data_IF_748346151923
#
_entry.id   IF_748346151923
#
_cell.length_a   1.000
_cell.length_b   1.000
_cell.length_c   1.000
_cell.angle_alpha   90.00
_cell.angle_beta   90.00
_cell.angle_gamma   90.00
#
_symmetry.space_group_name_H-M   'P 1'
#
loop_
_entity.id
_entity.type
_entity.pdbx_description
1 polymer ?
#
# COMPACT_ATOMS: atom_id res chain seq x y z
N UNK A 1 27.64 10.34 17.44
CA UNK A 1 27.61 10.06 16.20
C UNK A 1 27.32 8.74 15.75
N UNK A 2 26.34 8.60 14.88
CA UNK A 2 25.28 7.86 14.24
C UNK A 2 25.97 6.49 13.60
N UNK A 3 26.02 5.14 13.75
CA UNK A 3 26.39 4.01 13.47
C UNK A 3 26.41 2.62 13.75
N UNK A 4 25.42 1.58 13.62
CA UNK A 4 25.30 1.34 12.59
C UNK A 4 24.71 -0.17 12.91
N UNK A 5 23.74 -0.33 11.56
CA UNK A 5 22.84 -1.72 12.06
C UNK A 5 23.56 -3.47 12.57
N UNK A 6 22.37 -3.95 13.20
CA UNK A 6 22.76 -5.11 13.48
C UNK A 6 21.91 -6.31 12.27
N UNK A 7 22.94 -6.72 11.76
CA UNK A 7 22.74 -7.81 10.83
C UNK A 7 21.83 -8.79 11.24
N UNK A 8 20.65 -9.29 11.14
CA UNK A 8 19.72 -10.23 11.51
C UNK A 8 18.97 -11.27 10.43
N UNK A 9 20.20 -12.13 10.91
CA UNK A 9 19.75 -13.53 9.35
C UNK A 9 18.43 -14.39 10.12
N UNK A 10 17.54 -14.81 8.93
CA UNK A 10 16.29 -15.48 9.73
C UNK A 10 16.90 -17.07 9.16
N UNK A 11 16.77 -18.04 9.95
CA UNK A 11 17.11 -19.34 9.87
C UNK A 11 15.88 -20.05 8.83
N UNK A 12 16.13 -20.58 7.86
CA UNK A 12 14.69 -21.13 7.04
C UNK A 12 14.28 -22.46 6.96
N UNK A 13 15.10 -23.23 8.34
CA UNK A 13 14.70 -24.48 9.20
C UNK A 13 14.59 -24.86 10.01
N UNK A 14 13.85 -24.38 11.20
CA UNK A 14 12.56 -24.93 12.03
C UNK A 14 11.84 -25.73 11.79
N UNK A 15 12.12 -26.72 13.04
CA UNK A 15 11.05 -27.75 13.03
C UNK A 15 9.68 -27.31 13.52
N UNK A 16 8.71 -27.79 13.15
CA UNK A 16 7.25 -27.71 13.11
C UNK A 16 6.69 -27.23 14.58
N UNK A 17 7.21 -27.97 15.87
CA UNK A 17 6.80 -28.46 17.25
C UNK A 17 7.74 -27.64 17.71
N UNK A 18 8.53 -26.48 17.32
CA UNK A 18 9.22 -24.98 18.03
C UNK A 18 8.66 -24.08 17.81
N UNK A 19 7.32 -23.97 16.51
CA UNK A 19 6.88 -22.91 16.33
C UNK A 19 5.30 -22.64 17.38
N UNK A 20 5.27 -23.81 17.64
CA UNK A 20 4.10 -23.86 18.47
C UNK A 20 4.69 -24.11 19.93
N UNK A 21 5.31 -23.72 20.44
CA UNK A 21 6.00 -23.80 21.68
C UNK A 21 6.31 -21.78 22.01
N UNK A 22 6.48 -21.61 21.12
CA UNK A 22 6.63 -19.85 20.55
C UNK A 22 4.95 -19.13 20.95
N UNK A 23 4.05 -19.62 20.81
CA UNK A 23 2.69 -19.21 20.81
C UNK A 23 2.08 -19.53 22.50
N UNK A 24 2.75 -20.55 23.11
CA UNK A 24 2.18 -20.48 24.27
C UNK A 24 3.11 -19.88 25.63
N UNK A 25 4.25 -19.58 25.07
CA UNK A 25 4.99 -18.88 26.43
C UNK A 25 4.78 -17.52 25.65
N UNK A 26 3.93 -17.15 25.96
CA UNK A 26 2.91 -15.30 26.12
C UNK A 26 3.86 -14.73 27.20
N UNK A 27 4.96 -14.40 27.40
CA UNK A 27 6.05 -13.47 28.26
C UNK A 27 6.87 -12.80 27.28
N UNK A 28 6.92 -11.79 27.19
CA UNK A 28 7.71 -10.48 26.61
C UNK A 28 8.97 -10.25 25.31
N UNK A 29 8.62 -11.66 24.25
CA UNK A 29 9.05 -11.76 23.26
C UNK A 29 8.46 -11.27 22.16
N UNK A 30 9.18 -9.78 22.14
CA UNK A 30 9.10 -8.73 20.94
C UNK A 30 8.30 -9.17 19.68
N UNK A 31 7.27 -9.43 19.53
CA UNK A 31 6.63 -9.34 18.39
C UNK A 31 6.96 -8.26 17.34
N UNK A 32 7.60 -8.79 16.71
CA UNK A 32 8.66 -7.84 15.57
C UNK A 32 7.78 -8.48 14.07
N UNK A 33 6.79 -7.55 14.33
CA UNK A 33 5.96 -7.22 12.96
C UNK A 33 7.41 -7.60 11.72
N UNK A 34 7.17 -8.03 11.02
CA UNK A 34 7.57 -8.18 9.53
C UNK A 34 7.05 -7.03 8.59
N UNK A 35 7.35 -5.62 9.28
CA UNK A 35 8.02 -4.47 8.13
C UNK A 35 8.10 -4.77 6.95
N UNK A 36 7.73 -4.85 5.78
CA UNK A 36 8.20 -4.84 4.76
C UNK A 36 8.25 -3.33 4.33
N UNK A 37 9.48 -2.61 4.43
CA UNK A 37 10.07 -1.55 4.11
C UNK A 37 9.35 -0.87 2.46
N UNK A 38 8.71 0.22 2.58
CA UNK A 38 8.07 0.69 1.00
C UNK A 38 9.54 0.71 0.20
N UNK A 39 8.99 0.06 -0.98
CA UNK A 39 9.47 0.13 -1.98
C UNK A 39 9.38 0.84 -3.14
N UNK A 40 10.33 1.89 -3.89
CA UNK A 40 10.30 2.27 -5.46
C UNK A 40 9.27 1.49 -6.06
N UNK A 41 8.30 2.26 -6.30
CA UNK A 41 7.32 1.38 -7.65
C UNK A 41 7.62 1.21 -8.78
N UNK A 42 7.78 -0.21 -8.94
CA UNK A 42 8.90 -0.70 -9.94
C UNK A 42 8.29 -0.83 -11.24
N UNK A 43 6.78 -0.39 -12.00
CA UNK A 43 5.42 -0.58 -13.09
C UNK A 43 5.16 -2.03 -13.23
N UNK A 44 5.03 -2.75 -12.11
CA UNK A 44 4.61 -3.78 -12.89
C UNK A 44 3.33 -3.96 -13.28
N UNK A 45 2.37 -3.27 -12.99
CA UNK A 45 1.09 -2.90 -13.90
C UNK A 45 -0.09 -3.95 -12.94
N UNK A 46 0.28 -4.72 -11.72
CA UNK A 46 -1.04 -5.35 -11.40
C UNK A 46 -1.87 -4.46 -11.07
N UNK A 47 -1.59 -3.42 -10.12
CA UNK A 47 -2.69 -2.77 -9.69
C UNK A 47 -3.82 -1.88 -10.68
N UNK A 48 -3.47 -1.95 -11.80
CA UNK A 48 -4.26 -1.78 -12.87
C UNK A 48 -5.33 -3.40 -13.64
N UNK A 49 -4.37 -4.48 -13.50
CA UNK A 49 -4.57 -5.65 -14.06
C UNK A 49 -6.08 -6.57 -13.18
N UNK A 50 -6.04 -6.32 -11.73
CA UNK A 50 -6.95 -6.72 -10.61
C UNK A 50 -7.66 -5.37 -10.56
N UNK A 51 -7.57 -4.04 -10.71
CA UNK A 51 -8.84 -3.47 -10.55
C UNK A 51 -10.20 -3.67 -10.68
N UNK A 52 -10.82 -4.00 -9.95
CA UNK A 52 -12.73 -4.43 -10.07
C UNK A 52 -13.24 -3.06 -10.81
N UNK A 53 -13.07 -1.85 -10.65
CA UNK A 53 -13.31 -0.84 -11.23
C UNK A 53 -12.60 -0.61 -12.52
N UNK A 54 -11.96 -1.35 -13.05
CA UNK A 54 -11.14 -1.16 -14.45
C UNK A 54 -10.01 0.81 -14.28
N UNK A 55 -9.56 0.68 -13.33
CA UNK A 55 -8.88 2.27 -13.14
C UNK A 55 -7.42 2.20 -13.22
N UNK A 56 -6.83 3.27 -13.17
CA UNK A 56 -5.51 3.29 -13.12
C UNK A 56 -4.80 3.68 -11.79
N UNK A 57 -4.62 2.79 -10.79
CA UNK A 57 -4.41 3.42 -9.18
C UNK A 57 -3.20 4.31 -9.21
N UNK A 58 -2.34 4.25 -10.15
CA UNK A 58 -0.87 4.29 -9.83
C UNK A 58 -0.68 5.94 -10.78
N UNK A 59 -1.77 5.77 -11.64
CA UNK A 59 -1.62 7.67 -12.56
C UNK A 59 -2.46 8.22 -11.40
N UNK A 60 -3.71 7.54 -10.38
CA UNK A 60 -4.41 8.32 -9.66
C UNK A 60 -3.91 8.81 -8.50
N UNK A 61 -2.65 7.96 -8.20
CA UNK A 61 -2.10 8.22 -6.96
C UNK A 61 -0.65 9.36 -7.20
N UNK A 62 0.04 9.41 -8.39
CA UNK A 62 0.59 10.07 -8.71
C UNK A 62 -0.15 11.55 -9.35
N UNK A 63 -1.23 11.97 -9.78
CA UNK A 63 -2.24 13.24 -9.87
C UNK A 63 -2.86 13.23 -8.53
N UNK A 64 -2.77 12.43 -7.50
CA UNK A 64 -3.34 12.84 -6.28
C UNK A 64 -2.00 13.46 -5.55
N UNK A 65 -1.33 13.21 -5.58
CA UNK A 65 0.25 13.72 -4.74
C UNK A 65 0.54 15.10 -5.59
N UNK A 66 0.56 15.22 -6.50
CA UNK A 66 0.58 16.32 -7.66
C UNK A 66 -1.30 17.65 -7.47
N UNK A 67 -1.71 17.22 -6.88
CA UNK A 67 -3.26 17.46 -7.06
C UNK A 67 -3.60 18.34 -8.26
N UNK A 68 -3.55 17.23 -8.84
CA UNK A 68 -4.03 17.93 -10.10
C UNK A 68 -5.58 17.28 -10.16
N UNK A 69 -6.68 18.18 -9.95
CA UNK A 69 -7.64 17.93 -10.51
C UNK A 69 -8.43 17.85 -12.06
N UNK A 70 -7.72 18.09 -13.25
CA UNK A 70 -7.72 17.51 -14.21
C UNK A 70 -7.42 16.45 -14.96
N UNK A 71 -6.11 16.10 -14.14
CA UNK A 71 -6.36 14.50 -14.75
C UNK A 71 -7.12 13.79 -13.52
N UNK A 72 -7.12 13.96 -12.35
CA UNK A 72 -8.20 13.29 -11.39
C UNK A 72 -9.54 13.00 -11.97
N UNK A 73 -9.95 14.28 -12.72
CA UNK A 73 -11.21 14.09 -13.29
C UNK A 73 -11.26 13.24 -14.58
N UNK A 74 -10.02 13.62 -15.41
CA UNK A 74 -9.91 12.20 -16.81
C UNK A 74 -10.04 11.17 -16.88
N UNK A 75 -9.43 10.43 -15.20
CA UNK A 75 -8.77 9.30 -14.61
C UNK A 75 -10.05 8.97 -14.05
N UNK A 76 -11.18 9.48 -14.09
CA UNK A 76 -12.56 9.08 -13.64
C UNK A 76 -12.28 7.96 -12.06
N UNK A 77 -11.69 9.16 -11.03
CA UNK A 77 -11.13 8.79 -9.95
C UNK A 77 -12.37 8.14 -8.53
N UNK A 78 -13.26 9.72 -9.25
CA UNK A 78 -14.64 8.92 -8.49
C UNK A 78 -14.99 7.88 -8.34
N UNK A 79 -15.02 7.10 -9.64
CA UNK A 79 -15.23 5.54 -9.55
C UNK A 79 -14.75 4.52 -8.70
N UNK A 80 -14.12 4.74 -8.15
CA UNK A 80 -13.22 3.93 -7.07
C UNK A 80 -13.84 3.46 -6.29
N UNK A 81 -14.01 2.04 -5.86
CA UNK A 81 -15.16 1.04 -4.68
C UNK A 81 -14.36 1.46 -3.35
N UNK A 82 -12.92 1.80 -3.21
CA UNK A 82 -11.92 1.62 -1.92
C UNK A 82 -11.77 0.26 -1.55
N UNK A 83 -12.04 -0.68 -2.63
CA UNK A 83 -11.66 -2.27 -2.51
C UNK A 83 -10.08 -2.62 -1.37
N UNK A 84 -9.23 -2.04 -1.51
CA UNK A 84 -8.00 -2.19 -1.73
C UNK A 84 -6.92 -2.62 -1.87
N UNK A 85 -7.99 -3.62 -3.49
CA UNK A 85 -6.70 -4.64 -4.29
C UNK A 85 -5.43 -3.95 -4.53
N UNK A 86 -5.60 -2.80 -5.23
CA UNK A 86 -4.01 -2.07 -5.68
C UNK A 86 -3.32 -1.47 -4.65
N UNK A 87 -3.37 -1.92 -3.09
CA UNK A 87 -2.14 -1.91 -2.58
C UNK A 87 -1.86 -3.38 -2.08
N UNK A 88 -3.08 -4.33 -1.94
CA UNK A 88 -2.68 -5.87 -1.39
C UNK A 88 -1.91 -6.28 -2.99
N UNK A 89 -2.19 -6.24 -4.47
CA UNK A 89 -1.30 -6.97 -4.82
C UNK A 89 0.18 -6.71 -5.34
N UNK A 90 0.43 -5.40 -4.63
CA UNK A 90 1.66 -4.38 -5.02
C UNK A 90 2.71 -4.82 -4.72
N UNK A 91 3.86 -5.88 -5.49
CA UNK A 91 4.87 -6.15 -4.66
C UNK A 91 5.91 -5.20 -3.91
N UNK A 92 5.91 -3.99 -4.36
CA UNK A 92 6.59 -2.87 -3.80
C UNK A 92 5.94 -2.45 -2.43
N UNK A 93 4.76 -2.67 -2.06
CA UNK A 93 4.41 -2.67 -0.53
C UNK A 93 3.61 -0.54 -0.27
N UNK A 94 3.69 -0.35 -1.45
CA UNK A 94 3.31 1.16 -1.75
C UNK A 94 1.96 1.12 -0.81
N UNK A 95 1.47 2.13 0.00
CA UNK A 95 0.03 2.50 -0.04
C UNK A 95 -0.46 3.32 -1.22
N UNK A 96 -0.92 2.63 -2.34
CA UNK A 96 -1.53 2.93 -3.65
C UNK A 96 -3.01 3.05 -3.35
N UNK A 97 -3.95 2.78 -2.51
CA UNK A 97 -5.66 2.42 -2.18
C UNK A 97 -5.61 3.85 -1.17
N UNK A 98 -4.73 4.67 -0.50
CA UNK A 98 -4.38 5.33 0.29
C UNK A 98 -4.47 7.03 -0.48
N UNK A 99 -3.73 6.90 -1.11
CA UNK A 99 -3.21 7.76 -2.14
C UNK A 99 -4.74 7.98 -3.04
N UNK A 100 -5.38 6.96 -3.29
CA UNK A 100 -6.62 6.62 -4.44
C UNK A 100 -7.74 7.75 -3.38
N UNK A 101 -7.60 6.77 -2.46
CA UNK A 101 -8.94 7.53 -1.61
C UNK A 101 -9.01 9.15 -1.36
N UNK A 102 -7.80 9.50 -0.85
CA UNK A 102 -7.11 10.84 -1.13
C UNK A 102 -7.47 11.50 -2.37
N UNK A 103 -7.03 11.19 -3.16
CA UNK A 103 -7.39 11.49 -4.64
C UNK A 103 -8.46 11.78 -4.95
N UNK A 104 -9.69 10.66 -4.42
CA UNK A 104 -11.47 10.96 -4.93
C UNK A 104 -12.10 12.22 -4.23
N UNK A 105 -11.66 12.15 -2.74
CA UNK A 105 -11.98 12.84 -1.40
C UNK A 105 -11.64 14.53 -2.48
N UNK A 106 -10.27 14.43 -2.48
CA UNK A 106 -9.83 15.93 -2.77
C UNK A 106 -10.49 16.28 -4.12
N UNK A 107 -10.85 15.22 -5.06
CA UNK A 107 -11.46 16.03 -6.20
C UNK A 107 -13.10 15.88 -6.24
N UNK A 108 -13.93 15.35 -5.28
CA UNK A 108 -14.76 15.50 -4.91
C UNK A 108 -15.29 16.60 -4.23
N UNK A 109 -14.71 17.28 -3.04
CA UNK A 109 -14.27 18.28 -2.44
C UNK A 109 -14.25 19.87 -3.24
N UNK A 110 -13.76 19.23 -4.63
CA UNK A 110 -13.67 20.71 -5.17
C UNK A 110 -14.86 20.70 -6.26
N UNK A 111 -14.95 19.70 -6.94
CA UNK A 111 -15.87 19.60 -7.81
C UNK A 111 -17.51 19.69 -7.77
N UNK A 112 -17.87 19.68 -5.81
CA UNK A 112 -18.92 20.31 -5.30
C UNK A 112 -18.79 21.77 -5.29
N UNK A 113 -17.93 22.76 -5.43
CA UNK A 113 -17.76 24.14 -5.26
C UNK A 113 -17.86 24.93 -6.51
N UNK A 114 -17.75 24.12 -7.57
CA UNK A 114 -18.31 24.51 -9.06
C UNK A 114 -19.77 24.24 -9.61
N UNK A 115 -20.49 23.61 -8.64
CA UNK A 115 -21.80 23.51 -9.08
C UNK A 115 -22.70 24.15 -8.02
#
# INVERSE_FOLDING_TARGET
>A
MLGGASEYEVPHNKPVGDVLLDVLHFSEHDSKHFVRDEQPCVRCGNCVKYCPAGLQPTLIRTASIAKDEKLLGKLDTVKCISCGTCTYVCPSHIEVSEAVKKGKSYYTARNRKKK
#
